data_IF_384011576010
#
_entry.id   IF_384011576010
#
_cell.length_a   1.000
_cell.length_b   1.000
_cell.length_c   1.000
_cell.angle_alpha   90.00
_cell.angle_beta   90.00
_cell.angle_gamma   90.00
#
_symmetry.space_group_name_H-M   'P 1'
#
loop_
_entity.id
_entity.type
_entity.pdbx_description
1 polymer ?
#
# COMPACT_ATOMS: atom_id res chain seq x y z
N UNK A 1 -10.58 13.83 -24.93
CA UNK A 1 -9.64 13.47 -25.05
C UNK A 1 -8.89 12.75 -23.50
N UNK A 2 -9.18 13.41 -22.86
CA UNK A 2 -8.93 13.19 -21.67
C UNK A 2 -9.48 12.13 -20.68
N UNK A 3 -10.78 12.21 -21.59
CA UNK A 3 -11.63 10.92 -20.87
C UNK A 3 -11.22 9.72 -21.16
N UNK A 4 -10.62 9.52 -22.37
CA UNK A 4 -9.84 8.19 -22.24
C UNK A 4 -9.19 7.56 -21.58
N UNK A 5 -8.40 8.28 -20.84
CA UNK A 5 -7.59 7.52 -19.42
C UNK A 5 -9.11 6.91 -18.32
N UNK A 6 -10.03 7.11 -18.34
CA UNK A 6 -10.78 6.94 -17.42
C UNK A 6 -12.01 5.51 -18.16
N UNK A 7 -11.70 5.50 -19.39
CA UNK A 7 -12.82 4.33 -19.18
C UNK A 7 -12.59 3.16 -19.36
N UNK A 8 -13.59 2.56 -18.34
CA UNK A 8 -13.58 1.42 -17.97
C UNK A 8 -13.70 0.28 -18.92
N UNK A 9 -13.86 0.33 -20.16
CA UNK A 9 -13.93 -0.46 -20.99
C UNK A 9 -12.44 -0.91 -21.67
N UNK A 10 -11.60 0.14 -21.69
CA UNK A 10 -9.96 0.33 -22.00
C UNK A 10 -8.99 0.48 -20.42
N UNK A 11 -9.12 -0.24 -19.93
CA UNK A 11 -8.18 -0.42 -19.06
C UNK A 11 -6.60 -0.60 -19.64
N UNK A 12 -5.52 0.41 -19.00
CA UNK A 12 -4.26 0.39 -19.18
C UNK A 12 -3.50 0.65 -18.21
N UNK A 13 -2.26 0.10 -18.16
CA UNK A 13 -1.17 0.68 -16.57
C UNK A 13 -0.76 1.39 -16.98
N UNK A 14 -0.82 2.85 -16.06
CA UNK A 14 -0.58 4.49 -15.65
C UNK A 14 0.73 4.36 -15.09
N UNK A 15 0.78 2.85 -14.33
CA UNK A 15 2.02 3.36 -13.12
C UNK A 15 2.28 2.13 -12.64
N UNK A 16 3.47 2.32 -12.35
CA UNK A 16 3.91 0.76 -10.99
C UNK A 16 4.89 1.34 -10.25
N UNK A 17 4.45 0.73 -8.99
CA UNK A 17 5.76 0.75 -8.13
C UNK A 17 6.07 -0.71 -6.92
N UNK A 18 7.01 -1.28 -6.63
CA UNK A 18 7.66 -2.19 -6.28
C UNK A 18 8.12 -1.84 -4.81
N UNK A 19 7.67 -2.78 -3.95
CA UNK A 19 7.75 -2.86 -2.60
C UNK A 19 7.99 -4.44 -1.69
N UNK A 20 9.05 -4.77 -1.02
CA UNK A 20 9.53 -6.32 -0.48
C UNK A 20 9.54 -7.08 -1.63
N UNK A 21 8.69 -7.87 -1.90
CA UNK A 21 9.35 -9.21 -2.20
C UNK A 21 9.69 -10.47 -2.02
N UNK A 22 8.92 -12.09 -2.47
CA UNK A 22 9.65 -13.22 -1.65
C UNK A 22 10.94 -13.13 -1.26
N UNK A 23 11.91 -12.20 -2.22
CA UNK A 23 12.99 -12.49 -1.73
C UNK A 23 13.52 -11.17 -1.20
N UNK A 24 12.98 -10.17 -0.78
CA UNK A 24 13.07 -9.19 0.15
C UNK A 24 14.05 -7.93 -0.78
N UNK A 25 14.24 -8.10 -1.68
CA UNK A 25 15.08 -6.99 -2.94
C UNK A 25 14.89 -5.99 -2.72
N UNK A 26 13.57 -5.58 -2.99
CA UNK A 26 13.09 -3.84 -2.94
C UNK A 26 12.38 -3.36 -1.48
N UNK A 27 13.50 -2.65 -1.18
CA UNK A 27 13.25 -1.76 0.23
C UNK A 27 12.17 -0.48 0.18
N UNK A 28 12.07 -0.32 0.74
CA UNK A 28 11.63 1.18 0.53
C UNK A 28 12.42 2.48 0.93
N UNK A 29 11.92 3.70 0.01
CA UNK A 29 12.65 4.62 -0.54
C UNK A 29 13.38 5.09 1.08
N UNK A 30 12.82 5.87 2.29
CA UNK A 30 13.22 5.52 3.44
C UNK A 30 14.22 5.22 4.33
N UNK A 31 14.09 3.43 3.69
CA UNK A 31 14.99 2.80 4.42
C UNK A 31 15.83 1.86 3.45
N UNK A 32 16.50 2.76 2.45
CA UNK A 32 17.39 1.89 1.19
C UNK A 32 18.04 0.82 1.99
N UNK A 33 18.71 0.71 2.78
CA UNK A 33 19.56 -0.35 3.59
C UNK A 33 18.99 -1.91 4.26
N UNK A 34 17.73 -1.47 4.41
CA UNK A 34 16.88 -2.62 5.17
C UNK A 34 15.58 -3.46 4.00
N UNK A 35 16.35 -4.27 4.15
CA UNK A 35 15.40 -5.07 2.80
C UNK A 35 13.90 -5.56 4.09
N UNK A 36 13.03 -5.43 2.59
CA UNK A 36 11.44 -5.65 3.00
C UNK A 36 10.93 -6.76 2.83
N UNK A 37 10.70 -7.40 4.02
CA UNK A 37 10.02 -8.96 3.74
C UNK A 37 8.46 -8.75 3.23
N UNK A 38 7.90 -9.67 2.82
CA UNK A 38 6.83 -10.03 1.84
C UNK A 38 6.73 -8.93 1.21
N UNK A 39 5.17 -8.84 0.69
CA UNK A 39 4.99 -7.66 -0.42
C UNK A 39 3.41 -7.35 0.42
N UNK A 40 3.00 -5.73 -1.00
CA UNK A 40 1.61 -5.47 -0.49
C UNK A 40 0.26 -6.66 -0.49
N UNK A 41 -0.41 -6.58 0.40
CA UNK A 41 -1.03 -7.13 0.79
C UNK A 41 -2.71 -6.78 1.00
N UNK A 42 -2.91 -6.05 1.61
CA UNK A 42 -4.26 -4.52 1.22
C UNK A 42 -3.63 -3.64 1.30
N UNK A 43 -4.96 -3.39 0.34
CA UNK A 43 -4.52 -1.72 -0.59
C UNK A 43 -5.98 -0.77 -0.22
N UNK A 44 -6.06 0.56 0.08
CA UNK A 44 -6.46 1.27 0.81
C UNK A 44 -6.21 2.67 -0.21
N UNK A 45 -7.44 3.03 -0.93
CA UNK A 45 -7.52 4.06 -1.84
C UNK A 45 -8.24 5.24 -0.83
N UNK A 46 -7.35 6.89 -0.92
CA UNK A 46 -8.49 7.31 -0.53
C UNK A 46 -9.21 8.08 -1.63
N UNK A 47 -10.41 8.22 -1.05
CA UNK A 47 -11.49 9.19 -1.78
C UNK A 47 -11.38 9.88 -2.49
N UNK A 48 -10.04 11.06 -2.38
CA UNK A 48 -10.00 12.05 -3.91
C UNK A 48 -9.16 10.81 -4.40
N UNK A 49 -8.13 9.94 -4.60
CA UNK A 49 -8.21 9.23 -5.39
C UNK A 49 -6.46 9.45 -5.12
N UNK A 50 -5.86 10.37 -4.07
CA UNK A 50 -4.31 10.39 -4.54
C UNK A 50 -3.73 9.89 -3.79
N UNK A 51 -4.10 9.17 -3.04
CA UNK A 51 -2.91 8.45 -2.13
C UNK A 51 -3.82 7.47 -1.93
N UNK A 52 -2.77 6.27 -2.07
CA UNK A 52 -2.83 5.04 -1.86
C UNK A 52 -1.81 4.07 -0.58
N UNK A 53 -2.61 3.32 0.34
CA UNK A 53 -2.10 2.81 1.16
C UNK A 53 -1.73 1.41 1.41
N UNK A 54 -0.76 0.70 1.63
CA UNK A 54 -0.73 -0.50 1.61
C UNK A 54 0.23 -1.41 3.03
N UNK A 55 -0.26 -2.63 2.98
CA UNK A 55 0.28 -3.48 4.66
C UNK A 55 0.70 -4.13 4.07
N UNK A 56 1.76 -5.45 4.34
CA UNK A 56 2.25 -6.53 4.37
C UNK A 56 1.45 -7.18 5.03
N UNK A 57 0.62 -7.53 6.09
CA UNK A 57 0.33 -8.60 6.60
C UNK A 57 -1.20 -9.06 6.39
N UNK A 58 -1.65 -10.40 6.27
CA UNK A 58 -2.61 -10.92 6.25
C UNK A 58 -3.30 -11.19 7.61
N UNK A 59 -2.40 -12.43 7.86
CA UNK A 59 -2.54 -13.42 9.26
C UNK A 59 -1.10 -13.68 9.83
N UNK A 60 -0.64 -13.17 10.69
CA UNK A 60 0.66 -13.76 11.55
C UNK A 60 0.62 -15.08 11.43
N UNK A 61 0.00 -16.30 11.49
CA UNK A 61 0.42 -17.28 11.55
C UNK A 61 0.29 -17.90 9.74
N UNK A 62 -0.27 -16.88 9.03
CA UNK A 62 0.19 -17.30 7.94
C UNK A 62 1.37 -16.91 6.93
N UNK A 63 2.02 -15.51 7.81
CA UNK A 63 3.31 -14.68 7.26
C UNK A 63 4.08 -15.57 8.00
N UNK A 64 3.48 -16.47 9.43
CA UNK A 64 5.23 -17.07 9.63
C UNK A 64 5.40 -18.32 8.72
N UNK A 65 4.48 -19.04 8.48
CA UNK A 65 4.38 -20.12 7.68
C UNK A 65 5.41 -19.95 6.05
N UNK A 66 4.82 -18.56 5.23
CA UNK A 66 5.10 -18.53 4.50
C UNK A 66 6.63 -17.59 4.22
N UNK A 67 7.13 -17.11 5.14
CA UNK A 67 8.20 -16.50 5.16
C UNK A 67 8.59 -17.10 6.55
N UNK A 68 9.75 -18.00 7.21
CA UNK A 68 9.96 -18.73 8.20
C UNK A 68 10.96 -17.49 8.68
N UNK A 69 11.57 -16.74 7.64
CA UNK A 69 12.54 -15.28 9.10
C UNK A 69 12.22 -14.52 9.41
N UNK A 70 10.53 -14.62 9.60
CA UNK A 70 9.59 -13.57 9.38
C UNK A 70 9.18 -12.55 8.18
N UNK A 71 8.33 -11.61 8.59
CA UNK A 71 8.06 -10.52 7.44
C UNK A 71 7.87 -9.35 8.19
N UNK A 72 8.01 -9.27 9.47
CA UNK A 72 7.58 -7.56 10.24
C UNK A 72 6.38 -7.31 10.07
N UNK A 73 6.71 -6.12 10.26
CA UNK A 73 5.51 -5.04 9.85
C UNK A 73 5.45 -4.13 9.01
N UNK A 74 4.70 -3.40 7.87
CA UNK A 74 5.16 -2.55 7.77
C UNK A 74 4.07 -1.99 6.75
N UNK A 75 3.67 -0.55 6.88
CA UNK A 75 2.90 0.13 5.77
C UNK A 75 3.44 1.22 5.13
N UNK A 76 2.55 1.42 4.13
CA UNK A 76 3.72 2.46 3.31
C UNK A 76 2.41 3.45 2.22
N UNK A 77 2.55 4.11 2.13
CA UNK A 77 2.04 4.85 1.62
C UNK A 77 2.43 5.53 0.03
N UNK A 78 1.44 5.39 -1.12
CA UNK A 78 1.74 5.72 -2.58
C UNK A 78 1.58 7.14 -2.55
N UNK A 79 1.96 7.87 -3.18
CA UNK A 79 0.83 9.34 -3.98
C UNK A 79 0.75 8.98 -5.32
N UNK A 80 -0.52 9.37 -5.62
CA UNK A 80 -1.01 9.25 -7.22
C UNK A 80 -0.94 10.67 -8.26
N UNK A 81 -0.78 10.61 -9.08
CA UNK A 81 -1.36 11.87 -9.52
C UNK A 81 -1.84 12.15 -11.14
N UNK A 82 -3.85 11.40 -10.35
CA UNK A 82 -4.82 11.49 -11.52
C UNK A 82 -4.48 12.56 -12.62
N UNK A 83 -4.36 14.01 -12.21
CA UNK A 83 -4.26 15.00 -13.36
C UNK A 83 -3.26 14.98 -14.03
N UNK A 84 -2.14 14.56 -13.90
CA UNK A 84 -1.04 14.15 -14.77
C UNK A 84 -1.30 12.37 -15.62
N UNK A 85 -1.99 11.92 -15.69
CA UNK A 85 -3.05 10.89 -16.23
C UNK A 85 -2.60 9.74 -16.06
N UNK A 86 -1.77 9.46 -14.29
CA UNK A 86 -1.26 8.33 -13.74
C UNK A 86 0.20 8.76 -13.57
N UNK A 87 0.15 7.46 -12.52
CA UNK A 87 1.68 7.58 -11.71
C UNK A 87 1.53 7.32 -10.47
N UNK A 88 2.42 6.43 -9.56
CA UNK A 88 2.81 6.02 -8.74
C UNK A 88 3.91 6.86 -8.04
N UNK A 89 3.87 7.02 -7.06
CA UNK A 89 5.52 7.70 -6.17
C UNK A 89 5.23 7.29 -4.75
N UNK A 90 6.18 6.26 -4.27
CA UNK A 90 6.10 5.85 -2.54
C UNK A 90 6.43 6.77 -1.90
N UNK A 91 5.76 7.86 -0.82
CA UNK A 91 5.96 8.03 -0.20
C UNK A 91 6.90 8.11 0.73
N UNK A 92 8.65 8.96 0.53
CA UNK A 92 9.81 8.77 1.19
C UNK A 92 9.57 9.21 2.65
N UNK A 93 8.80 9.97 3.19
CA UNK A 93 8.72 10.17 4.63
C UNK A 93 7.58 9.95 5.61
N UNK A 94 6.87 8.74 5.00
CA UNK A 94 6.42 8.27 5.78
C UNK A 94 6.19 6.63 5.35
N UNK A 95 6.79 5.79 6.65
CA UNK A 95 6.92 4.62 6.60
C UNK A 95 7.15 4.25 8.07
N UNK A 96 6.05 3.76 8.58
CA UNK A 96 5.60 3.03 9.91
C UNK A 96 6.15 1.97 9.83
N UNK A 97 6.82 1.48 10.66
CA UNK A 97 7.25 -0.09 10.53
C UNK A 97 8.08 -1.03 12.15
N UNK A 98 7.70 -1.92 11.60
CA UNK A 98 8.72 -2.61 12.88
C UNK A 98 8.18 -2.00 14.93
N UNK A 99 8.79 -1.76 15.55
CA UNK A 99 8.09 -1.07 16.65
C UNK A 99 7.16 -0.47 16.94
N UNK A 100 7.25 0.51 15.95
CA UNK A 100 5.78 1.33 15.80
C UNK A 100 4.49 0.78 15.87
N UNK A 101 4.41 -0.73 15.22
CA UNK A 101 3.40 -1.38 15.96
C UNK A 101 3.48 -2.02 17.32
N UNK A 102 4.38 -2.11 17.99
CA UNK A 102 4.28 -2.93 19.39
C UNK A 102 4.19 -3.86 19.20
N UNK A 103 5.05 -4.95 18.29
CA UNK A 103 4.83 -6.49 17.83
C UNK A 103 3.68 -7.15 17.71
N UNK A 104 2.56 -5.72 16.97
CA UNK A 104 1.24 -6.47 16.22
C UNK A 104 1.66 -6.25 14.62
N UNK A 105 0.66 -6.77 13.86
CA UNK A 105 0.66 -6.78 12.53
C UNK A 105 -0.33 -5.62 12.15
N UNK A 106 -0.15 -4.91 10.99
CA UNK A 106 -0.53 -4.10 10.36
C UNK A 106 -1.81 -5.09 9.26
N UNK A 107 -2.77 -5.02 9.20
CA UNK A 107 -3.49 -5.69 8.16
C UNK A 107 -4.26 -4.51 7.40
N UNK A 108 -5.16 -3.46 7.91
CA UNK A 108 -5.97 -2.80 7.44
C UNK A 108 -5.67 -1.46 7.50
N UNK A 109 -5.69 -0.24 6.78
CA UNK A 109 -6.19 1.12 6.98
C UNK A 109 -7.17 1.54 7.08
N UNK A 110 -7.37 2.45 8.14
CA UNK A 110 -9.20 2.89 8.19
C UNK A 110 -8.45 4.47 8.64
N UNK A 111 -9.19 5.45 7.50
CA UNK A 111 -8.95 6.57 8.01
C UNK A 111 -10.21 7.38 8.27
N UNK A 112 -9.61 8.55 9.51
CA UNK A 112 -10.99 9.18 10.03
C UNK A 112 -11.56 9.63 8.71
N UNK A 113 -13.01 9.91 9.38
CA UNK A 113 -13.96 10.67 8.59
C UNK A 113 -14.30 10.02 7.27
N UNK A 114 -14.07 8.95 6.86
CA UNK A 114 -14.71 8.03 6.29
C UNK A 114 -13.67 8.48 4.69
N UNK A 115 -12.07 8.83 4.49
CA UNK A 115 -11.63 8.89 3.64
C UNK A 115 -10.66 8.11 3.17
N UNK A 116 -11.32 6.81 2.93
CA UNK A 116 -10.88 5.55 2.50
C UNK A 116 -12.06 4.95 1.81
N UNK A 117 -11.82 4.55 0.82
CA UNK A 117 -12.91 4.05 0.12
C UNK A 117 -13.49 2.94 0.31
N UNK A 118 -12.84 2.09 0.99
CA UNK A 118 -13.61 0.84 1.65
C UNK A 118 -14.58 1.37 2.88
N UNK A 119 -14.37 2.36 3.40
CA UNK A 119 -15.25 3.02 3.93
C UNK A 119 -16.49 3.39 3.69
N UNK A 120 -16.16 3.61 1.96
CA UNK A 120 -17.74 3.93 1.74
C UNK A 120 -18.93 3.02 1.48
N UNK A 121 -18.17 1.76 1.45
CA UNK A 121 -19.50 0.47 1.50
C UNK A 121 -20.00 0.07 3.10
N UNK A 122 -19.64 0.63 4.11
CA UNK A 122 -19.90 0.72 5.34
C UNK A 122 -21.22 1.55 5.88
N UNK A 123 -20.50 2.93 4.96
CA UNK A 123 -21.55 4.12 5.89
C UNK A 123 -21.40 4.69 4.99
N UNK A 124 -22.84 4.41 4.11
CA UNK A 124 -23.46 5.16 3.13
C UNK A 124 -23.55 6.21 3.67
N UNK A 125 -23.39 7.58 3.36
CA UNK A 125 -23.49 8.86 3.79
C UNK A 125 -25.34 9.42 3.41
#
# INVERSE_FOLDING_TARGET
MKEKTNDPASPREVGSVRLGGITGRVAHPAAPGEALAGGPQMVEVSRDGKRIYVTNSLYGSWDDQFYPDGVGSWFAKIDTDPAAGGGLTVDEKFFPRGDDFRGRRVHQVRLGGGDASSDSYCYPS
#
